data_IF_433417889592
#
_entry.id   IF_433417889592
#
_cell.length_a   1.000
_cell.length_b   1.000
_cell.length_c   1.000
_cell.angle_alpha   90.00
_cell.angle_beta   90.00
_cell.angle_gamma   90.00
#
_symmetry.space_group_name_H-M   'P 1'
#
loop_
_entity.id
_entity.type
_entity.pdbx_description
1 polymer ?
#
# COMPACT_ATOMS: atom_id res chain seq x y z
N UNK A 1 -11.72 31.06 18.38
CA UNK A 1 -11.75 29.42 18.98
C UNK A 1 -9.99 29.24 18.74
N UNK A 2 -9.43 29.13 19.72
CA UNK A 2 -7.97 28.37 19.92
C UNK A 2 -8.35 27.12 19.37
N UNK A 3 -6.48 26.72 19.42
CA UNK A 3 -6.39 24.91 18.77
C UNK A 3 -7.08 24.16 20.38
N UNK A 4 -6.50 24.70 20.84
CA UNK A 4 -6.92 23.77 22.27
C UNK A 4 -8.02 23.67 22.39
N UNK A 5 -8.96 24.10 22.27
CA UNK A 5 -10.58 23.99 22.60
C UNK A 5 -11.14 23.26 21.37
N UNK A 6 -10.46 23.85 19.97
CA UNK A 6 -11.17 22.79 18.80
C UNK A 6 -10.77 21.26 18.90
N UNK A 7 -9.32 21.20 19.00
CA UNK A 7 -8.98 20.11 19.54
C UNK A 7 -9.53 19.22 20.19
N UNK A 8 -10.43 19.72 21.25
CA UNK A 8 -10.64 19.20 22.47
C UNK A 8 -12.20 18.88 22.01
N UNK A 9 -12.55 19.37 21.63
CA UNK A 9 -14.07 19.26 20.95
C UNK A 9 -14.57 18.03 20.01
N UNK A 10 -13.35 18.11 19.04
CA UNK A 10 -13.09 17.06 17.99
C UNK A 10 -12.37 15.63 18.56
N UNK A 11 -11.62 15.45 19.36
CA UNK A 11 -11.27 14.51 20.38
C UNK A 11 -12.54 13.79 20.81
N UNK A 12 -13.26 14.71 21.86
CA UNK A 12 -14.36 14.23 21.92
C UNK A 12 -15.82 13.82 21.12
N UNK A 13 -15.60 14.57 19.78
CA UNK A 13 -16.24 13.54 18.57
C UNK A 13 -15.73 12.25 18.55
N UNK A 14 -14.96 12.56 18.36
CA UNK A 14 -14.23 11.09 17.57
C UNK A 14 -13.74 10.27 18.47
N UNK A 15 -14.33 10.14 19.92
CA UNK A 15 -14.14 9.33 20.52
C UNK A 15 -14.77 7.88 20.64
N UNK A 16 -15.96 7.86 19.47
CA UNK A 16 -17.15 6.91 19.72
C UNK A 16 -16.46 5.51 18.51
N UNK A 17 -15.33 6.29 17.70
CA UNK A 17 -14.19 5.36 16.98
C UNK A 17 -13.93 3.89 17.09
N UNK A 18 -14.30 2.99 17.21
CA UNK A 18 -13.28 1.81 17.43
C UNK A 18 -11.82 1.68 17.13
N UNK A 19 -10.54 1.35 17.64
CA UNK A 19 -9.33 1.49 17.12
C UNK A 19 -9.12 2.26 16.89
N UNK A 20 -9.29 4.15 17.02
CA UNK A 20 -8.70 5.21 16.96
C UNK A 20 -8.30 5.88 18.05
N UNK A 21 -7.06 6.23 17.89
CA UNK A 21 -6.43 7.13 18.72
C UNK A 21 -7.26 8.93 18.30
N UNK A 22 -8.53 9.27 19.00
CA UNK A 22 -9.18 10.33 18.61
C UNK A 22 -8.02 11.81 18.82
N UNK A 23 -7.23 11.51 19.93
CA UNK A 23 -6.44 12.91 20.17
C UNK A 23 -5.60 13.20 18.71
N UNK A 24 -5.03 12.15 18.04
CA UNK A 24 -4.03 11.91 17.68
C UNK A 24 -4.33 12.15 15.81
N UNK A 25 -5.87 11.54 15.45
CA UNK A 25 -6.44 11.81 14.63
C UNK A 25 -6.89 13.16 14.78
N UNK A 26 -7.33 14.04 15.65
CA UNK A 26 -7.49 15.83 15.75
C UNK A 26 -6.46 16.38 15.15
N UNK A 27 -5.33 15.98 15.98
CA UNK A 27 -3.72 16.68 15.84
C UNK A 27 -3.46 16.79 14.31
N UNK A 28 -3.77 15.64 13.75
CA UNK A 28 -2.97 15.53 12.11
C UNK A 28 -4.25 16.16 10.99
N UNK A 29 -5.30 15.58 11.40
CA UNK A 29 -6.79 16.76 10.84
C UNK A 29 -6.23 18.02 11.09
N UNK A 30 -6.00 18.72 11.85
CA UNK A 30 -5.57 19.77 11.70
C UNK A 30 -4.48 20.71 11.52
N UNK A 31 -3.59 19.98 11.54
CA UNK A 31 -2.11 19.75 11.30
C UNK A 31 -2.03 19.74 9.72
N UNK A 32 -2.88 19.28 8.88
CA UNK A 32 -3.42 19.38 7.46
C UNK A 32 -4.11 20.80 7.15
N UNK A 33 -4.74 20.68 8.05
CA UNK A 33 -5.71 22.58 7.96
C UNK A 33 -4.68 24.09 7.72
N UNK A 34 -4.16 23.72 8.52
CA UNK A 34 -3.37 24.71 9.19
C UNK A 34 -1.72 24.93 8.54
N UNK A 35 -1.68 23.56 7.91
CA UNK A 35 -0.15 23.16 7.25
C UNK A 35 0.98 23.45 8.44
N UNK A 36 0.87 23.19 9.88
CA UNK A 36 1.94 22.92 10.68
C UNK A 36 2.13 21.60 10.90
N UNK A 37 2.97 21.47 11.73
CA UNK A 37 3.43 20.08 12.54
C UNK A 37 2.43 20.17 13.73
N UNK A 38 2.71 18.45 14.65
CA UNK A 38 1.90 18.80 15.52
C UNK A 38 2.44 19.31 16.46
N UNK A 39 3.88 19.58 16.81
CA UNK A 39 4.57 20.01 17.81
C UNK A 39 4.29 21.85 17.78
N UNK A 40 4.01 22.28 16.60
CA UNK A 40 3.60 23.27 16.40
C UNK A 40 1.99 23.86 17.26
N UNK A 41 0.65 22.90 17.08
CA UNK A 41 -0.18 22.74 17.58
C UNK A 41 0.46 22.81 19.02
N UNK A 42 0.84 22.10 19.83
CA UNK A 42 1.38 22.18 21.65
C UNK A 42 1.56 23.15 21.61
N UNK A 43 2.85 23.86 21.33
CA UNK A 43 3.61 24.88 21.59
C UNK A 43 2.51 26.56 21.20
N UNK A 44 1.90 26.39 20.66
CA UNK A 44 0.65 27.56 20.46
C UNK A 44 -0.89 27.21 20.84
N UNK A 45 -0.99 25.87 21.60
CA UNK A 45 -1.98 25.89 22.06
C UNK A 45 -3.85 27.24 22.26
N UNK A 46 -2.81 28.39 22.72
CA UNK A 46 -3.92 29.44 22.80
C UNK A 46 -3.97 30.45 21.49
N UNK A 47 -3.45 29.93 20.12
CA UNK A 47 -3.37 30.92 19.03
C UNK A 47 -4.98 30.83 18.82
N UNK A 48 -5.55 31.47 18.23
CA UNK A 48 -7.08 32.09 17.75
C UNK A 48 -7.29 31.85 16.59
N UNK A 49 -7.65 31.10 15.73
CA UNK A 49 -8.06 30.23 14.42
C UNK A 49 -8.97 31.15 13.39
N UNK A 50 -8.41 31.14 11.99
CA UNK A 50 -9.56 32.15 11.49
C UNK A 50 -10.93 31.05 11.22
N UNK A 51 -11.89 31.16 10.94
CA UNK A 51 -13.62 30.88 10.63
C UNK A 51 -12.58 30.02 9.72
N UNK A 52 -12.07 29.58 8.52
CA UNK A 52 -11.97 29.41 7.44
C UNK A 52 -11.68 28.01 7.78
N UNK A 53 -10.61 28.07 8.54
CA UNK A 53 -9.90 26.87 9.12
C UNK A 53 -10.31 26.06 9.93
N UNK A 54 -11.13 26.79 10.78
CA UNK A 54 -11.98 26.07 11.56
C UNK A 54 -13.23 25.52 10.93
N UNK A 55 -14.03 25.93 9.83
CA UNK A 55 -14.96 24.94 8.91
C UNK A 55 -14.42 23.94 7.92
N UNK A 56 -13.25 24.14 7.78
CA UNK A 56 -12.40 23.08 6.41
C UNK A 56 -12.25 21.72 7.81
N UNK A 57 -11.53 21.97 8.96
CA UNK A 57 -10.90 21.23 10.06
C UNK A 57 -12.40 20.21 10.43
N UNK A 58 -13.53 21.22 10.51
CA UNK A 58 -14.96 20.31 11.28
C UNK A 58 -15.51 19.26 10.47
N UNK A 59 -15.29 20.01 8.93
CA UNK A 59 -15.81 19.05 7.91
C UNK A 59 -14.67 17.62 7.78
N UNK A 60 -13.30 17.70 7.78
CA UNK A 60 -12.81 16.46 8.21
C UNK A 60 -13.06 16.15 9.17
N UNK A 61 -13.18 16.64 10.47
CA UNK A 61 -13.85 15.52 11.62
C UNK A 61 -15.08 15.32 11.33
N UNK A 62 -16.32 15.63 10.29
CA UNK A 62 -17.32 14.50 10.25
C UNK A 62 -17.10 13.68 9.30
N UNK A 63 -16.31 13.97 8.41
CA UNK A 63 -16.16 12.67 7.22
C UNK A 63 -14.85 11.30 8.40
N UNK A 64 -14.12 11.88 8.95
CA UNK A 64 -13.64 10.70 10.32
C UNK A 64 -14.31 9.92 10.90
N UNK A 65 -15.47 10.83 11.13
CA UNK A 65 -16.63 10.35 12.49
C UNK A 65 -17.66 9.49 11.30
N UNK A 66 -17.84 9.76 10.01
CA UNK A 66 -18.54 8.48 9.62
C UNK A 66 -17.63 7.50 9.09
N UNK A 67 -16.15 7.07 9.46
CA UNK A 67 -15.80 6.16 9.60
C UNK A 67 -13.90 6.07 8.29
N UNK A 68 -14.30 7.20 7.58
CA UNK A 68 -13.26 7.77 6.68
C UNK A 68 -11.96 7.70 7.08
N UNK A 69 -10.52 6.86 6.49
CA UNK A 69 -9.26 6.87 7.18
C UNK A 69 -8.50 8.05 7.11
N UNK A 70 -7.64 7.95 8.18
CA UNK A 70 -7.27 9.81 8.55
C UNK A 70 -6.14 9.54 6.52
N UNK A 71 -5.58 8.55 6.62
CA UNK A 71 -4.62 8.75 5.32
C UNK A 71 -4.87 9.26 3.67
N UNK A 72 -6.50 8.88 4.23
CA UNK A 72 -7.47 9.35 2.74
C UNK A 72 -7.60 11.02 3.09
N UNK A 73 -8.14 11.69 4.16
CA UNK A 73 -8.00 12.66 4.67
C UNK A 73 -7.10 13.45 4.97
N UNK A 74 -6.27 13.02 4.86
CA UNK A 74 -4.66 13.55 4.59
C UNK A 74 -4.06 13.43 2.97
N UNK A 75 -4.59 12.71 2.32
CA UNK A 75 -3.83 12.19 1.12
C UNK A 75 -2.59 11.84 1.36
N UNK A 76 -2.18 11.06 2.12
CA UNK A 76 -0.79 11.18 2.60
C UNK A 76 -0.90 9.64 3.77
N UNK A 77 -0.07 9.12 2.82
CA UNK A 77 0.68 7.64 4.20
C UNK A 77 2.18 7.33 3.90
N UNK A 78 2.72 6.94 5.03
CA UNK A 78 4.26 6.88 5.29
C UNK A 78 4.81 5.55 4.60
N UNK A 79 5.44 4.54 3.39
CA UNK A 79 5.50 3.37 3.80
C UNK A 79 7.27 3.85 3.56
N UNK A 80 8.10 3.00 4.13
CA UNK A 80 9.37 2.62 3.55
C UNK A 80 10.05 4.00 3.96
N UNK A 81 10.17 4.78 4.81
CA UNK A 81 10.48 6.05 5.06
C UNK A 81 9.89 7.10 4.03
N UNK A 82 9.25 7.16 3.39
CA UNK A 82 8.57 7.82 2.59
C UNK A 82 7.02 8.25 2.11
N UNK A 83 6.80 9.49 1.63
CA UNK A 83 5.77 9.87 1.91
C UNK A 83 4.83 9.22 0.46
N UNK A 84 3.85 8.51 0.73
CA UNK A 84 3.07 8.84 -0.36
C UNK A 84 1.91 9.10 -0.76
N UNK A 85 1.18 9.84 -1.77
CA UNK A 85 -0.12 10.35 -1.84
C UNK A 85 -0.97 9.39 -2.39
N UNK A 86 -1.68 9.46 -1.80
CA UNK A 86 -2.94 8.25 -1.55
C UNK A 86 -4.72 9.11 -1.76
N UNK A 87 -5.28 7.86 -1.93
CA UNK A 87 -6.81 8.43 -2.06
C UNK A 87 -7.76 7.07 -2.67
N UNK A 88 -8.59 6.92 -2.04
CA UNK A 88 -10.02 6.23 -2.48
C UNK A 88 -9.76 4.98 -3.51
N UNK A 89 -8.98 5.59 -4.10
CA UNK A 89 -8.55 4.53 -5.70
C UNK A 89 -7.54 3.63 -5.22
N UNK A 90 -6.60 3.45 -4.21
CA UNK A 90 -5.72 2.18 -3.95
C UNK A 90 -5.85 2.44 -2.46
N UNK A 91 -5.20 1.29 -2.41
CA UNK A 91 -4.89 0.52 -0.57
C UNK A 91 -4.00 1.15 -0.47
N UNK A 92 -3.99 1.45 1.49
CA UNK A 92 -3.41 1.84 2.05
C UNK A 92 -2.50 1.32 1.92
N UNK A 93 -1.13 1.58 2.22
CA UNK A 93 -0.24 0.92 2.20
C UNK A 93 0.30 0.60 3.70
N UNK A 94 0.28 -0.67 3.66
CA UNK A 94 0.54 -1.65 5.08
C UNK A 94 1.93 -1.77 5.50
N UNK A 95 2.18 -2.02 6.81
CA UNK A 95 3.41 -1.86 7.58
C UNK A 95 3.95 -3.34 7.04
N UNK A 96 3.08 -4.59 7.05
CA UNK A 96 3.97 -5.67 6.49
C UNK A 96 4.27 -6.05 5.29
N UNK A 97 3.33 -4.92 4.13
CA UNK A 97 3.98 -4.92 2.92
C UNK A 97 5.33 -4.52 2.56
N UNK A 98 6.34 -3.94 3.84
CA UNK A 98 7.39 -3.78 3.92
C UNK A 98 8.80 -4.91 3.95
N UNK A 99 8.00 -5.75 3.96
CA UNK A 99 8.63 -6.94 3.93
C UNK A 99 9.01 -7.28 2.21
N UNK A 100 8.53 -6.90 1.69
CA UNK A 100 9.00 -7.20 -0.09
C UNK A 100 9.46 -6.09 -0.26
N UNK A 101 10.16 -5.04 -0.08
CA UNK A 101 10.52 -3.82 -0.16
C UNK A 101 12.28 -4.64 0.66
N UNK A 102 12.25 -5.08 1.49
CA UNK A 102 13.23 -5.42 2.55
C UNK A 102 14.09 -6.35 2.24
N UNK A 103 12.76 -7.63 1.88
CA UNK A 103 13.78 -8.71 1.00
C UNK A 103 14.10 -8.75 -0.10
N UNK A 104 13.75 -7.56 -0.99
CA UNK A 104 14.21 -7.26 -2.26
C UNK A 104 16.04 -6.72 -2.25
N UNK A 105 15.56 -5.67 -0.85
CA UNK A 105 16.61 -4.93 -0.76
C UNK A 105 18.52 -6.21 0.16
N UNK A 106 17.98 -7.16 0.79
CA UNK A 106 19.03 -7.83 1.04
C UNK A 106 19.08 -8.98 -0.06
N UNK A 107 18.03 -9.61 -1.17
CA UNK A 107 18.45 -10.41 -2.23
C UNK A 107 19.62 -9.41 -3.13
N UNK A 108 19.40 -8.21 -3.32
CA UNK A 108 20.21 -7.99 -4.55
C UNK A 108 20.93 -6.43 -3.58
N UNK A 109 22.11 -6.33 -4.48
CA UNK A 109 22.94 -5.85 -3.90
C UNK A 109 22.84 -4.17 -4.65
N UNK A 110 23.51 -3.44 -3.89
CA UNK A 110 23.32 -1.48 -4.50
C UNK A 110 23.68 -1.41 -6.37
N UNK A 111 24.56 -2.43 -6.60
CA UNK A 111 25.20 -2.14 -7.43
C UNK A 111 24.42 -3.08 -8.56
N UNK A 112 23.80 -3.85 -8.47
CA UNK A 112 22.92 -4.68 -9.24
C UNK A 112 22.03 -4.03 -10.41
N UNK A 113 21.70 -4.20 -12.13
CA UNK A 113 21.03 -4.06 -12.62
C UNK A 113 19.81 -4.68 -13.15
N UNK A 114 18.93 -4.73 -12.78
CA UNK A 114 17.20 -4.89 -12.75
C UNK A 114 15.94 -4.43 -13.09
N UNK A 115 15.59 -5.40 -14.24
CA UNK A 115 14.14 -4.90 -15.10
C UNK A 115 13.07 -5.63 -13.76
N UNK A 116 12.45 -4.53 -12.66
CA UNK A 116 11.51 -5.41 -12.02
C UNK A 116 10.22 -5.18 -12.54
N UNK A 117 9.07 -5.92 -12.32
CA UNK A 117 7.27 -5.94 -12.20
C UNK A 117 7.13 -5.89 -10.79
N UNK A 118 6.06 -4.61 -10.78
CA UNK A 118 5.05 -5.03 -9.51
C UNK A 118 3.75 -5.64 -10.23
N UNK A 119 2.98 -6.15 -9.85
CA UNK A 119 1.56 -6.92 -10.38
C UNK A 119 0.45 -6.43 -9.02
N UNK A 120 -0.55 -5.37 -9.73
CA UNK A 120 -1.38 -4.94 -8.42
C UNK A 120 -0.14 -3.62 -8.03
N UNK A 121 0.24 -2.77 -8.70
CA UNK A 121 0.98 -1.68 -8.20
C UNK A 121 0.39 -0.86 -7.46
N UNK A 122 -1.06 -0.33 -7.46
CA UNK A 122 -1.83 0.76 -6.28
C UNK A 122 -1.28 1.91 -6.73
N UNK A 123 -0.59 2.31 -5.59
CA UNK A 123 -0.24 4.01 -5.51
C UNK A 123 1.33 3.70 -5.92
N UNK A 124 2.09 2.49 -6.13
CA UNK A 124 3.25 2.20 -6.88
C UNK A 124 4.23 2.36 -5.34
N UNK A 125 3.39 2.35 -3.93
CA UNK A 125 4.66 2.41 -3.06
C UNK A 125 5.83 1.25 -2.84
N UNK A 126 5.56 0.05 -3.15
CA UNK A 126 6.26 -1.11 -3.30
C UNK A 126 7.57 -0.74 -4.16
N UNK A 127 6.94 -0.47 -5.40
CA UNK A 127 8.29 -0.14 -6.29
C UNK A 127 8.73 0.87 -6.41
N UNK A 128 8.35 1.97 -6.57
CA UNK A 128 9.13 3.49 -6.12
C UNK A 128 10.29 2.68 -5.01
N UNK A 129 9.69 2.65 -3.61
CA UNK A 129 10.78 2.43 -2.63
C UNK A 129 11.58 1.50 -3.13
N UNK A 130 11.70 0.84 -3.57
CA UNK A 130 13.07 0.12 -4.14
C UNK A 130 13.59 0.55 -5.12
N UNK A 131 12.66 1.44 -6.41
CA UNK A 131 13.58 2.34 -7.42
C UNK A 131 14.21 3.33 -6.46
N UNK A 132 13.97 3.99 -5.20
CA UNK A 132 14.24 5.18 -4.39
C UNK A 132 15.71 4.05 -3.51
N UNK A 133 15.54 2.99 -3.02
CA UNK A 133 17.13 2.54 -2.67
C UNK A 133 17.84 1.63 -3.33
N UNK A 134 17.39 1.82 -4.92
CA UNK A 134 18.44 1.20 -5.91
C UNK A 134 18.26 1.40 -7.34
N UNK A 135 19.41 2.80 -7.80
CA UNK A 135 19.86 3.93 -8.54
C UNK A 135 19.65 2.60 -10.02
N UNK A 136 20.40 1.73 -10.56
CA UNK A 136 20.78 0.95 -11.29
C UNK A 136 18.96 0.05 -11.59
N UNK A 137 17.99 0.07 -10.84
CA UNK A 137 16.99 -0.74 -11.42
C UNK A 137 16.01 -0.06 -12.01
N UNK A 138 15.44 -0.58 -12.82
CA UNK A 138 14.00 0.17 -13.43
C UNK A 138 12.93 -1.12 -13.12
N UNK A 139 11.69 -0.32 -13.39
CA UNK A 139 10.65 -0.62 -13.08
C UNK A 139 9.24 -0.82 -14.06
N UNK A 140 8.26 -1.42 -13.80
CA UNK A 140 6.97 -1.68 -14.08
C UNK A 140 6.30 -2.25 -13.59
N UNK A 141 4.84 -0.99 -13.61
CA UNK A 141 4.03 -1.37 -12.61
C UNK A 141 2.94 -1.92 -13.23
N UNK A 142 2.20 -2.53 -13.16
CA UNK A 142 0.67 -2.93 -13.23
C UNK A 142 -0.43 -3.27 -12.78
N UNK A 143 -1.50 -2.44 -13.00
CA UNK A 143 -3.12 -2.19 -12.28
C UNK A 143 -4.06 -2.30 -13.12
N UNK A 144 -5.13 -3.44 -12.69
CA UNK A 144 -6.50 -3.04 -13.90
C UNK A 144 -6.98 -1.90 -13.35
N UNK A 145 -7.03 -0.54 -12.34
CA UNK A 145 -7.50 0.02 -12.11
C UNK A 145 -6.33 1.63 -13.01
N UNK A 146 -7.32 1.66 -13.85
CA UNK A 146 -6.95 2.79 -14.26
C UNK A 146 -6.34 4.14 -13.33
N UNK A 147 -7.65 4.18 -12.46
CA UNK A 147 -7.23 5.38 -11.16
C UNK A 147 -5.58 5.09 -10.58
N UNK A 148 -5.49 3.91 -10.33
CA UNK A 148 -4.29 3.45 -8.93
C UNK A 148 -3.37 3.72 -10.15
N UNK A 149 -3.43 3.53 -11.28
CA UNK A 149 -2.09 3.66 -12.34
C UNK A 149 -2.19 5.43 -12.43
N UNK A 150 -3.20 6.04 -12.43
CA UNK A 150 -3.04 7.87 -12.05
C UNK A 150 -2.25 8.02 -10.72
N UNK A 151 -2.83 7.49 -9.63
CA UNK A 151 -1.82 7.47 -7.78
C UNK A 151 -0.71 7.15 -8.39
N UNK A 152 -0.12 6.03 -9.05
CA UNK A 152 1.33 5.64 -8.92
C UNK A 152 1.84 6.71 -10.11
N UNK A 153 1.68 6.82 -11.22
CA UNK A 153 2.73 8.02 -12.15
C UNK A 153 2.89 9.07 -11.23
N UNK A 154 1.35 9.72 -10.43
CA UNK A 154 1.90 10.94 -9.47
C UNK A 154 2.77 10.55 -8.23
N UNK A 155 2.74 9.86 -7.70
CA UNK A 155 3.75 8.90 -6.57
C UNK A 155 5.07 9.21 -7.14
N UNK A 156 5.47 8.89 -8.68
CA UNK A 156 6.66 8.70 -9.41
C UNK A 156 7.19 9.68 -9.43
N UNK A 157 6.26 10.36 -10.36
CA UNK A 157 6.71 12.34 -10.06
C UNK A 157 7.08 12.95 -8.99
N UNK A 158 6.45 12.58 -7.67
CA UNK A 158 6.80 13.48 -6.80
C UNK A 158 7.57 12.87 -6.32
N UNK A 159 8.19 11.40 -6.70
CA UNK A 159 9.62 11.09 -6.10
C UNK A 159 10.53 11.28 -7.21
N UNK A 160 10.49 11.86 -8.07
CA UNK A 160 11.40 12.33 -9.34
C UNK A 160 12.15 10.68 -9.96
N UNK A 161 11.57 9.71 -10.41
CA UNK A 161 11.28 8.34 -10.29
C UNK A 161 10.55 8.10 -11.69
N UNK A 162 10.15 9.53 -12.92
CA UNK A 162 9.40 9.11 -13.69
C UNK A 162 10.14 8.54 -14.76
N UNK A 163 11.24 9.02 -14.99
CA UNK A 163 12.27 8.58 -16.16
C UNK A 163 12.80 6.86 -15.92
N UNK A 164 12.94 6.06 -15.08
CA UNK A 164 13.02 4.60 -14.43
C UNK A 164 12.16 3.60 -14.61
N UNK A 165 10.42 4.34 -14.42
CA UNK A 165 9.45 3.32 -14.22
C UNK A 165 8.25 3.66 -14.82
N UNK A 166 7.58 2.22 -15.76
CA UNK A 166 6.16 2.66 -16.66
C UNK A 166 5.41 1.95 -15.98
N UNK A 167 4.34 2.54 -15.84
CA UNK A 167 2.72 2.23 -15.75
C UNK A 167 2.27 1.65 -16.92
N UNK A 168 1.35 0.69 -16.95
CA UNK A 168 -0.02 0.11 -17.68
C UNK A 168 -0.77 -0.40 -17.09
N UNK A 169 -2.17 0.46 -17.63
CA UNK A 169 -3.63 -0.18 -17.09
C UNK A 169 -3.85 -1.15 -17.70
N UNK A 170 -3.56 -2.99 -16.76
CA UNK A 170 -3.95 -3.78 -17.77
C UNK A 170 -4.24 -4.54 -16.35
N UNK A 171 -5.12 -5.56 -17.33
CA UNK A 171 -5.44 -6.77 -16.32
C UNK A 171 -4.20 -7.76 -16.21
N UNK A 172 -3.73 -8.43 -15.23
CA UNK A 172 -2.49 -9.56 -15.15
C UNK A 172 -2.49 -10.54 -16.14
N UNK A 173 -3.52 -11.08 -16.64
CA UNK A 173 -3.82 -12.29 -17.42
C UNK A 173 -3.64 -11.82 -19.14
N UNK A 174 -3.90 -10.41 -19.61
CA UNK A 174 -3.60 -9.73 -20.26
C UNK A 174 -2.67 -8.80 -21.02
N UNK A 175 -1.39 -9.06 -20.08
CA UNK A 175 -0.27 -8.59 -19.76
C UNK A 175 1.10 -9.33 -20.21
N UNK A 176 1.52 -9.01 -21.61
CA UNK A 176 2.70 -9.90 -21.98
C UNK A 176 3.78 -9.38 -22.06
N UNK A 177 3.78 -7.77 -21.49
CA UNK A 177 5.24 -6.92 -22.05
C UNK A 177 6.51 -7.47 -21.20
N UNK A 178 7.59 -7.52 -21.85
CA UNK A 178 8.86 -7.78 -21.34
C UNK A 178 9.15 -9.06 -20.84
N UNK A 179 10.53 -9.17 -20.53
CA UNK A 179 10.95 -10.50 -19.09
C UNK A 179 12.04 -9.83 -18.21
N UNK A 180 11.28 -10.37 -16.42
CA UNK A 180 12.17 -9.24 -15.50
C UNK A 180 12.78 -10.14 -14.91
N UNK A 181 13.99 -9.49 -14.42
CA UNK A 181 14.95 -10.53 -13.12
C UNK A 181 13.99 -10.58 -11.52
N UNK A 182 13.02 -9.65 -11.69
CA UNK A 182 12.65 -10.09 -10.29
C UNK A 182 10.98 -9.07 -10.97
N UNK A 183 10.00 -10.37 -9.82
CA UNK A 183 8.60 -9.56 -9.60
C UNK A 183 8.11 -9.51 -8.53
N UNK A 184 7.19 -8.60 -8.26
CA UNK A 184 6.68 -8.81 -6.87
C UNK A 184 5.26 -8.44 -6.58
N UNK A 185 4.95 -8.82 -6.20
CA UNK A 185 2.83 -8.64 -5.70
C UNK A 185 2.42 -8.81 -4.36
N UNK A 186 1.40 -7.63 -3.89
CA UNK A 186 0.62 -8.30 -3.01
C UNK A 186 -0.89 -7.84 -3.52
N UNK A 187 -1.29 -9.17 -4.56
CA UNK A 187 -2.34 -9.32 -4.90
C UNK A 187 -3.76 -9.74 -3.74
N UNK A 188 -4.79 -8.83 -4.11
CA UNK A 188 -5.92 -9.12 -3.00
C UNK A 188 -6.11 -11.00 -2.51
N UNK A 189 -6.13 -10.99 -1.12
CA UNK A 189 -6.79 -12.26 -0.39
C UNK A 189 -7.34 -12.83 0.61
N UNK A 190 -8.49 -11.70 0.23
CA UNK A 190 -9.29 -11.86 1.31
C UNK A 190 -10.44 -12.93 0.82
N UNK A 191 -10.95 -13.41 1.12
CA UNK A 191 -12.15 -14.41 0.71
C UNK A 191 -13.27 -13.37 0.66
N UNK A 192 -14.24 -13.53 -0.42
CA UNK A 192 -15.11 -12.42 -0.98
C UNK A 192 -16.11 -12.30 0.11
N UNK A 193 -16.43 -13.54 0.86
CA UNK A 193 -17.48 -13.94 1.83
C UNK A 193 -17.03 -13.13 3.35
N UNK A 194 -15.82 -13.16 3.34
CA UNK A 194 -15.07 -12.44 4.56
C UNK A 194 -14.78 -10.80 4.46
N UNK A 195 -15.22 -10.15 2.98
CA UNK A 195 -15.24 -8.85 3.14
C UNK A 195 -15.87 -8.15 3.93
N UNK A 196 -16.96 -8.73 4.25
CA UNK A 196 -18.20 -8.10 5.45
C UNK A 196 -17.60 -8.01 6.82
N UNK A 197 -16.98 -8.59 7.42
CA UNK A 197 -16.38 -9.06 8.06
C UNK A 197 -15.31 -7.97 8.92
N UNK A 198 -14.65 -7.58 7.80
CA UNK A 198 -14.08 -6.01 7.65
C UNK A 198 -13.67 -4.93 8.66
N UNK A 199 -12.92 -4.30 9.06
CA UNK A 199 -13.32 -2.99 10.09
C UNK A 199 -14.29 -1.89 8.92
N UNK A 200 -15.27 -1.48 9.47
CA UNK A 200 -15.72 -0.38 8.60
C UNK A 200 -14.90 0.72 8.20
N UNK A 201 -13.66 1.22 7.94
CA UNK A 201 -12.73 2.35 7.42
C UNK A 201 -12.00 1.31 6.41
N UNK A 202 -11.87 0.20 6.21
CA UNK A 202 -11.51 -0.98 5.11
C UNK A 202 -12.50 -0.93 4.10
N UNK A 203 -13.75 -1.75 4.98
CA UNK A 203 -15.00 -2.27 4.20
C UNK A 203 -15.71 -0.62 3.53
N UNK A 204 -15.61 0.46 3.95
CA UNK A 204 -16.31 1.15 3.27
C UNK A 204 -15.62 1.91 2.89
N UNK A 205 -14.47 1.99 2.61
CA UNK A 205 -13.08 3.21 1.76
C UNK A 205 -12.59 2.59 0.89
N UNK A 206 -12.02 1.47 1.33
CA UNK A 206 -10.86 0.89 0.38
C UNK A 206 -11.47 0.15 -0.89
N UNK A 207 -11.05 0.12 -1.75
CA UNK A 207 -11.48 -0.23 -2.99
C UNK A 207 -11.43 -2.26 -3.13
N UNK A 208 -12.61 -2.29 -3.43
CA UNK A 208 -12.89 -4.08 -3.46
C UNK A 208 -12.06 -4.66 -4.00
N UNK A 209 -11.52 -4.06 -5.14
CA UNK A 209 -11.08 -4.93 -6.34
C UNK A 209 -9.38 -4.97 -5.72
N UNK A 210 -8.95 -4.20 -4.34
CA UNK A 210 -7.79 -4.35 -4.16
C UNK A 210 -7.76 -5.29 -2.74
N UNK A 211 -8.57 -6.21 -2.50
CA UNK A 211 -9.44 -6.80 -1.28
C UNK A 211 -9.95 -8.06 -1.68
N UNK A 212 -10.59 -7.99 -2.63
CA UNK A 212 -11.58 -9.46 -2.66
C UNK A 212 -10.67 -10.17 -3.76
N UNK A 213 -10.22 -11.10 -2.89
CA UNK A 213 -9.08 -12.52 -3.38
C UNK A 213 -10.25 -13.46 -4.16
N UNK A 214 -11.49 -12.91 -4.24
CA UNK A 214 -12.14 -14.05 -4.97
C UNK A 214 -12.89 -14.99 -4.15
N UNK A 215 -13.39 -15.94 -4.61
CA UNK A 215 -14.60 -17.03 -3.52
C UNK A 215 -13.81 -17.74 -2.33
N UNK A 216 -12.49 -17.91 -2.84
CA UNK A 216 -11.61 -18.95 -1.85
C UNK A 216 -10.04 -18.01 -0.94
N UNK A 217 -10.10 -16.74 -1.58
CA UNK A 217 -8.73 -16.15 -1.63
C UNK A 217 -7.46 -16.54 -2.38
N UNK A 218 -7.69 -17.21 -3.51
CA UNK A 218 -6.82 -17.83 -3.88
C UNK A 218 -6.51 -17.28 -5.59
N UNK A 219 -7.90 -17.10 -6.05
CA UNK A 219 -8.57 -16.65 -7.38
C UNK A 219 -7.19 -15.72 -7.81
N UNK A 220 -7.53 -14.39 -7.38
CA UNK A 220 -6.29 -13.63 -8.18
C UNK A 220 -5.06 -13.94 -7.98
N UNK A 221 -4.27 -14.48 -6.89
CA UNK A 221 -3.09 -15.18 -5.98
C UNK A 221 -2.79 -16.15 -7.51
N UNK A 222 -3.82 -16.93 -7.83
CA UNK A 222 -3.23 -17.91 -8.95
C UNK A 222 -2.87 -17.65 -10.08
N UNK A 223 -3.63 -16.81 -10.80
CA UNK A 223 -3.25 -15.63 -11.72
C UNK A 223 -2.40 -15.00 -11.76
N UNK A 224 -1.60 -14.07 -10.70
CA UNK A 224 -0.49 -13.23 -10.66
C UNK A 224 0.95 -14.43 -10.59
N UNK A 225 0.39 -15.83 -9.99
CA UNK A 225 1.51 -17.03 -10.05
C UNK A 225 1.60 -17.55 -11.22
N UNK A 226 0.69 -17.53 -12.24
CA UNK A 226 0.97 -18.23 -13.01
C UNK A 226 1.56 -16.99 -14.39
N UNK A 227 1.22 -16.33 -13.99
CA UNK A 227 1.47 -14.83 -15.35
C UNK A 227 2.77 -14.69 -14.85
N UNK A 228 3.30 -14.87 -13.64
CA UNK A 228 4.54 -14.58 -13.38
C UNK A 228 6.10 -15.53 -13.60
N UNK A 229 5.07 -16.91 -14.19
CA UNK A 229 6.22 -17.89 -14.37
C UNK A 229 6.27 -17.84 -15.85
N UNK A 230 5.43 -17.05 -16.84
CA UNK A 230 5.57 -16.60 -18.21
C UNK A 230 6.55 -15.67 -18.32
N UNK A 231 6.82 -14.55 -17.25
CA UNK A 231 7.31 -12.83 -17.34
C UNK A 231 8.42 -13.04 -16.76
N UNK A 232 8.76 -14.16 -16.26
CA UNK A 232 9.86 -13.89 -15.01
C UNK A 232 11.12 -14.60 -15.46
N UNK A 233 12.10 -14.07 -16.21
CA UNK A 233 13.33 -14.73 -16.50
C UNK A 233 13.71 -16.17 -15.98
N UNK A 234 14.43 -17.03 -16.47
CA UNK A 234 15.36 -17.98 -15.76
C UNK A 234 16.35 -17.76 -14.71
N UNK A 235 15.83 -18.38 -13.50
CA UNK A 235 16.51 -18.04 -11.72
C UNK A 235 16.24 -16.47 -11.68
N UNK A 236 15.06 -15.61 -12.67
CA UNK A 236 14.77 -14.66 -11.44
C UNK A 236 13.79 -14.77 -10.74
N UNK A 237 13.75 -13.58 -9.37
CA UNK A 237 13.06 -13.70 -8.26
C UNK A 237 11.66 -13.41 -8.16
N UNK A 238 11.05 -13.96 -7.61
CA UNK A 238 9.03 -13.80 -7.23
C UNK A 238 8.93 -13.62 -5.85
N UNK A 239 8.42 -12.39 -5.62
CA UNK A 239 8.64 -12.17 -3.77
C UNK A 239 6.69 -11.67 -3.81
N UNK A 240 6.41 -12.49 -3.10
CA UNK A 240 4.85 -12.69 -2.93
C UNK A 240 3.90 -12.50 -1.74
N UNK A 241 3.34 -11.33 -1.45
CA UNK A 241 2.72 -11.58 -0.42
C UNK A 241 1.79 -12.00 -0.33
N UNK A 242 1.09 -12.88 1.11
CA UNK A 242 0.12 -13.99 1.63
C UNK A 242 -0.29 -13.61 2.16
N UNK A 243 -1.89 -13.56 2.69
CA UNK A 243 -3.22 -13.40 3.59
C UNK A 243 -2.48 -14.83 4.45
N UNK A 244 -3.15 -14.66 5.77
CA UNK A 244 -3.04 -15.20 6.84
C UNK A 244 -3.36 -16.71 6.62
N UNK A 245 -2.99 -17.81 7.11
CA UNK A 245 -3.16 -19.19 7.08
C UNK A 245 -3.25 -19.69 5.21
N UNK A 246 -2.52 -18.98 4.33
CA UNK A 246 -2.64 -19.46 3.29
C UNK A 246 -1.57 -19.99 2.16
N UNK A 247 -0.28 -19.92 3.16
CA UNK A 247 1.17 -20.53 2.85
C UNK A 247 0.83 -21.90 2.49
N UNK A 248 0.38 -23.15 3.27
CA UNK A 248 0.18 -24.52 2.40
C UNK A 248 -0.14 -24.84 1.25
N UNK A 249 -1.13 -23.51 0.40
CA UNK A 249 -1.92 -23.71 -0.71
C UNK A 249 -0.89 -22.79 -1.25
N UNK A 250 -0.41 -22.07 -1.50
CA UNK A 250 0.53 -21.04 -2.11
C UNK A 250 1.88 -21.67 -2.65
N UNK A 251 2.59 -22.76 -1.47
CA UNK A 251 3.47 -23.07 -1.91
C UNK A 251 3.29 -24.10 -2.77
N UNK A 252 1.84 -25.08 -2.70
CA UNK A 252 1.77 -26.19 -4.05
C UNK A 252 1.75 -25.30 -4.94
N UNK A 253 0.92 -24.22 -5.33
CA UNK A 253 0.76 -23.86 -6.63
C UNK A 253 2.32 -23.12 -7.21
N UNK A 254 3.15 -22.76 -6.37
CA UNK A 254 4.35 -21.78 -6.70
C UNK A 254 4.90 -23.14 -7.57
N UNK A 255 5.16 -24.57 -6.89
CA UNK A 255 5.76 -25.41 -7.26
C UNK A 255 5.22 -26.35 -8.47
N UNK A 256 3.80 -26.06 -8.86
CA UNK A 256 3.08 -26.60 -9.67
C UNK A 256 4.01 -25.63 -11.03
N UNK A 257 3.99 -24.23 -10.61
CA UNK A 257 4.13 -23.28 -11.59
C UNK A 257 5.76 -23.28 -12.20
N UNK A 258 6.28 -24.30 -11.70
CA UNK A 258 7.94 -24.47 -11.82
C UNK A 258 8.31 -23.13 -11.09
N UNK A 259 8.59 -22.69 -9.65
CA UNK A 259 8.93 -22.42 -8.79
C UNK A 259 9.69 -22.82 -7.79
N UNK A 260 11.12 -23.38 -7.94
CA UNK A 260 11.69 -23.74 -6.24
C UNK A 260 11.54 -22.34 -4.86
N UNK A 261 11.10 -23.09 -3.80
CA UNK A 261 10.90 -22.25 -2.81
C UNK A 261 12.02 -21.97 -2.19
N UNK A 262 12.61 -20.56 -2.26
CA UNK A 262 14.17 -20.14 -1.19
C UNK A 262 13.18 -20.20 0.76
N UNK A 263 12.06 -18.92 0.52
CA UNK A 263 12.06 -18.57 2.16
C UNK A 263 10.85 -18.53 2.27
N UNK A 264 10.06 -18.71 3.15
CA UNK A 264 8.75 -17.81 3.90
C UNK A 264 9.13 -16.69 4.89
N UNK A 265 9.39 -15.53 5.06
CA UNK A 265 8.80 -14.51 5.77
C UNK A 265 7.87 -14.51 7.04
N UNK A 266 7.77 -14.76 7.92
CA UNK A 266 7.00 -13.77 8.66
C UNK A 266 6.81 -12.21 9.38
N UNK A 267 5.16 -11.39 9.25
CA UNK A 267 5.33 -10.48 9.85
C UNK A 267 5.97 -10.42 10.95
N UNK A 268 5.94 -8.79 11.67
CA UNK A 268 6.51 -8.40 13.09
C UNK A 268 5.45 -9.48 13.84
N UNK A 269 3.79 -10.22 13.51
CA UNK A 269 2.81 -10.34 14.40
C UNK A 269 3.23 -12.32 14.17
N UNK A 270 4.73 -12.66 13.74
CA UNK A 270 4.40 -13.90 13.62
C UNK A 270 3.34 -14.39 12.36
N UNK A 271 3.04 -14.26 11.83
CA UNK A 271 2.43 -14.79 10.53
C UNK A 271 3.35 -14.79 9.47
N UNK A 272 2.94 -15.93 8.52
CA UNK A 272 3.50 -16.41 7.39
C UNK A 272 2.86 -14.98 6.30
N UNK A 273 3.94 -14.12 5.65
CA UNK A 273 3.47 -13.16 4.87
C UNK A 273 4.37 -12.98 3.52
N UNK A 274 5.44 -13.05 3.85
CA UNK A 274 6.56 -13.05 2.50
C UNK A 274 6.81 -14.52 1.98
N UNK A 275 6.69 -14.88 0.10
CA UNK A 275 7.24 -15.75 0.17
C UNK A 275 8.09 -15.61 -1.52
N UNK A 276 9.55 -16.03 -0.63
CA UNK A 276 10.28 -16.04 -2.09
C UNK A 276 10.87 -17.23 -2.87
N UNK A 277 10.89 -16.71 -4.16
CA UNK A 277 11.10 -17.53 -5.05
C UNK A 277 11.96 -17.63 -6.16
N UNK A 278 12.59 -19.27 -6.91
CA UNK A 278 13.19 -18.53 -7.67
C UNK A 278 12.72 -19.68 -9.13
N UNK A 279 12.39 -18.93 -9.94
CA UNK A 279 12.13 -19.18 -11.14
C UNK A 279 12.91 -20.85 -12.29
N UNK A 280 12.59 -21.99 -12.33
CA UNK A 280 13.12 -22.76 -12.38
C UNK A 280 13.03 -22.83 -13.84
#
# INVERSE_FOLDING_TARGET
MNIQTLLNQASKTLKQLPNTSSKLDSEILLSKIIKKNRQYLILNSNEELKKENIKSFDYLVKRRKKGEPIAYLINKKEFWKQNFYINQNVLIPRPDTELLVEETLKLFNVNSKLNMLDIGTGSGCILLSILKERRNFFGTGIDISKKAINVARFNAKMHQLSNRVKFYNSDVDKFLIGKYDLILSNPPYIKRQDLKYLEVDVKGFEPKLALDGGRDGFSEITKVISKTSMLLKRNGRFILEIGFGQKKKILSILKQNNFFINKVVKDYGKNDRCVISTKI
#
